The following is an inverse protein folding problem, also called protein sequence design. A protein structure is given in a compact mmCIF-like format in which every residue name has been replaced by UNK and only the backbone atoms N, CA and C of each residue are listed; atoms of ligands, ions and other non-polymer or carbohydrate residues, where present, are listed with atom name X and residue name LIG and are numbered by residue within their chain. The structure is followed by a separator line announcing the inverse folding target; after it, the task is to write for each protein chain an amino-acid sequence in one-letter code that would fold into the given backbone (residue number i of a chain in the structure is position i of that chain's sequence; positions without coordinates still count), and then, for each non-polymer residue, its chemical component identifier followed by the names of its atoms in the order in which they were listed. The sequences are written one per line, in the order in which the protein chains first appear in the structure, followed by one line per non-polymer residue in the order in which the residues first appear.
data_IF_741070934797
#
_entry.id   IF_741070934797
#
_cell.length_a   1.000
_cell.length_b   1.000
_cell.length_c   1.000
_cell.angle_alpha   90.00
_cell.angle_beta   90.00
_cell.angle_gamma   90.00
#
_symmetry.space_group_name_H-M   'P 1'
#
loop_
_entity.id
_entity.type
_entity.pdbx_description
1 polymer ?
#
# COMPACT_ATOMS: atom_id res chain seq x y z
N UNK A 1 -7.50 25.38 13.06
CA UNK A 1 -7.53 23.92 12.57
C UNK A 1 -6.55 23.49 11.01
N UNK A 2 -5.19 23.25 11.12
CA UNK A 2 -4.35 22.64 10.39
C UNK A 2 -5.46 21.58 9.25
N UNK A 3 -5.71 21.52 8.28
CA UNK A 3 -6.20 20.80 7.60
C UNK A 3 -5.12 20.52 6.90
N UNK A 4 -4.39 19.17 6.91
CA UNK A 4 -3.70 18.43 6.60
C UNK A 4 -4.41 18.43 5.12
N UNK A 5 -3.96 18.06 4.10
CA UNK A 5 -4.30 17.61 2.73
C UNK A 5 -4.96 16.15 2.85
N UNK A 6 -6.20 15.28 2.38
CA UNK A 6 -5.96 13.77 2.61
C UNK A 6 -5.25 13.37 1.88
N UNK A 7 -4.41 12.60 2.18
CA UNK A 7 -3.37 11.87 1.85
C UNK A 7 -4.07 10.96 0.79
N UNK A 8 -3.20 10.84 -0.36
CA UNK A 8 -3.83 9.76 -1.86
C UNK A 8 -3.47 8.17 -0.70
N UNK A 9 -3.83 7.26 -1.73
CA UNK A 9 -3.93 6.10 -1.30
C UNK A 9 -2.17 5.47 -1.56
N UNK A 10 -1.53 5.94 -2.40
CA UNK A 10 -0.21 6.23 -2.69
C UNK A 10 0.77 6.63 -1.53
N UNK A 11 0.33 7.74 -0.88
CA UNK A 11 1.34 8.28 0.70
C UNK A 11 0.83 7.81 1.29
N UNK A 12 -0.51 7.59 2.22
CA UNK A 12 -0.77 6.54 3.40
C UNK A 12 0.19 5.12 3.11
N UNK A 13 0.00 4.73 2.13
CA UNK A 13 0.93 3.50 1.91
C UNK A 13 2.65 3.37 2.16
N UNK A 14 2.95 4.41 1.34
CA UNK A 14 4.46 4.80 1.51
C UNK A 14 5.27 5.15 2.90
N UNK A 15 4.26 6.00 3.78
CA UNK A 15 4.59 6.78 5.09
C UNK A 15 3.98 5.43 5.50
N UNK A 16 3.09 4.55 5.63
CA UNK A 16 2.73 2.88 6.42
C UNK A 16 4.30 1.65 6.36
N UNK A 17 4.65 1.99 4.93
CA UNK A 17 5.36 0.74 4.71
C UNK A 17 6.86 1.51 5.46
N UNK A 18 7.24 3.03 5.55
CA UNK A 18 8.13 3.88 6.35
C UNK A 18 8.22 3.24 7.58
N UNK A 19 6.98 3.34 8.15
CA UNK A 19 6.84 3.43 10.04
C UNK A 19 6.93 2.16 10.35
N UNK A 20 6.57 1.16 9.08
CA UNK A 20 6.47 -0.82 9.70
C UNK A 20 7.80 -1.03 9.46
N UNK A 21 8.59 -0.25 8.65
CA UNK A 21 10.43 -0.50 8.47
C UNK A 21 10.96 -0.16 9.74
N UNK A 22 10.55 0.99 10.30
CA UNK A 22 11.73 1.56 11.50
C UNK A 22 10.81 0.50 12.77
N UNK A 23 9.71 -0.03 12.51
CA UNK A 23 9.28 -1.18 13.71
C UNK A 23 9.79 -2.32 13.91
N UNK A 24 10.68 -2.60 13.02
CA UNK A 24 10.83 -3.80 11.79
C UNK A 24 9.49 -5.08 11.50
N UNK A 25 8.21 -4.32 11.56
CA UNK A 25 7.39 -4.59 11.26
C UNK A 25 6.79 -5.35 9.66
N UNK A 26 5.83 -6.15 8.91
CA UNK A 26 5.82 -6.12 7.36
C UNK A 26 4.81 -5.79 7.38
N UNK A 27 4.43 -5.06 6.14
CA UNK A 27 5.13 -5.02 5.18
C UNK A 27 5.74 -4.03 5.44
N UNK A 28 7.54 -4.06 5.02
CA UNK A 28 8.21 -3.12 5.27
C UNK A 28 8.39 -2.19 3.61
N UNK A 29 8.16 -2.79 2.68
CA UNK A 29 8.50 -2.66 1.17
C UNK A 29 6.77 -3.23 0.08
N UNK A 30 6.97 -2.25 -0.80
CA UNK A 30 5.88 -3.21 -2.09
C UNK A 30 6.85 -4.82 -2.26
N UNK A 31 7.95 -5.49 -2.38
CA UNK A 31 8.62 -6.41 -2.31
C UNK A 31 7.90 -7.54 -1.17
N UNK A 32 7.82 -7.13 0.01
CA UNK A 32 7.06 -7.75 0.83
C UNK A 32 5.62 -8.02 0.76
N UNK A 33 5.16 -7.41 0.15
CA UNK A 33 3.37 -7.34 -0.58
C UNK A 33 3.51 -8.13 -1.97
N UNK A 34 4.00 -7.53 -2.53
CA UNK A 34 4.38 -8.70 -3.96
C UNK A 34 5.00 -10.11 -3.21
N UNK A 35 5.52 -10.69 -2.45
CA UNK A 35 5.91 -11.87 -1.65
C UNK A 35 4.41 -12.44 -1.05
N UNK A 36 3.68 -11.65 -0.37
CA UNK A 36 2.70 -11.84 0.18
C UNK A 36 1.47 -12.67 -0.23
N UNK A 37 1.43 -11.81 -1.26
CA UNK A 37 0.55 -12.11 -2.47
C UNK A 37 0.51 -12.86 -3.85
N UNK A 38 1.47 -13.41 -4.10
CA UNK A 38 2.32 -13.93 -5.14
C UNK A 38 2.00 -12.70 -6.42
N UNK A 39 2.57 -11.91 -6.06
CA UNK A 39 2.14 -10.71 -7.52
C UNK A 39 3.59 -10.03 -8.21
N UNK A 40 3.80 -10.09 -9.13
CA UNK A 40 5.31 -9.05 -9.58
C UNK A 40 4.97 -7.95 -9.22
N UNK A 41 6.28 -7.54 -8.71
CA UNK A 41 6.49 -5.80 -8.21
C UNK A 41 5.94 -4.69 -9.03
N UNK A 42 6.12 -4.97 -10.03
CA UNK A 42 5.70 -4.09 -11.25
C UNK A 42 4.27 -3.98 -11.06
N UNK A 43 2.91 -4.90 -10.68
CA UNK A 43 1.97 -5.05 -10.65
C UNK A 43 1.39 -4.37 -8.90
N UNK A 44 2.01 -4.64 -8.07
CA UNK A 44 2.37 -3.80 -6.89
C UNK A 44 1.97 -2.60 -6.82
N UNK A 45 3.28 -2.52 -7.18
CA UNK A 45 3.24 -0.99 -7.88
C UNK A 45 2.07 0.25 -8.30
N UNK A 46 1.53 -0.67 -9.39
CA UNK A 46 0.53 -0.05 -10.36
C UNK A 46 -0.68 -0.13 -9.76
N UNK A 47 -1.21 -0.87 -8.82
CA UNK A 47 -2.24 -0.65 -8.02
C UNK A 47 -2.18 0.11 -6.90
N UNK A 48 -0.77 0.45 -5.87
CA UNK A 48 -0.45 1.35 -5.22
C UNK A 48 -0.30 3.23 -5.62
N UNK A 49 0.20 2.65 -6.94
CA UNK A 49 0.03 4.14 -7.70
C UNK A 49 -1.12 4.72 -8.36
N UNK A 50 -2.12 3.88 -8.15
CA UNK A 50 -3.75 3.94 -8.68
C UNK A 50 -3.83 4.38 -10.38
N UNK A 51 -3.17 3.68 -10.85
CA UNK A 51 -3.05 3.77 -12.43
C UNK A 51 -3.70 2.88 -12.94
N UNK A 52 -4.00 2.07 -12.41
CA UNK A 52 -5.07 1.20 -12.91
C UNK A 52 -6.37 0.87 -11.92
N UNK A 53 -7.86 1.35 -12.48
CA UNK A 53 -8.41 1.36 -11.74
C UNK A 53 -10.20 0.20 -12.21
N UNK A 54 -10.65 0.02 -11.33
CA UNK A 54 -11.70 -0.82 -11.45
C UNK A 54 -11.73 -1.86 -10.27
N UNK A 55 -12.94 -2.48 -10.31
CA UNK A 55 -12.95 -3.61 -9.00
C UNK A 55 -11.83 -4.23 -8.41
N UNK A 56 -11.24 -5.07 -9.39
CA UNK A 56 -10.55 -6.23 -9.03
C UNK A 56 -9.27 -5.41 -8.48
N UNK A 57 -8.51 -4.32 -8.74
CA UNK A 57 -7.53 -3.23 -8.24
C UNK A 57 -8.24 -2.57 -6.89
N UNK A 58 -9.39 -2.67 -6.90
CA UNK A 58 -10.28 -1.90 -5.55
C UNK A 58 -9.90 -3.12 -4.78
N UNK A 59 -10.13 -4.39 -4.67
CA UNK A 59 -10.18 -5.69 -4.19
C UNK A 59 -8.96 -5.62 -3.45
N UNK A 60 -7.65 -5.31 -4.58
CA UNK A 60 -6.06 -5.21 -4.00
C UNK A 60 -5.92 -4.20 -3.31
N UNK A 61 -6.20 -2.99 -3.40
CA UNK A 61 -5.70 -2.01 -2.79
C UNK A 61 -6.52 -1.88 -1.25
N UNK A 62 -7.67 -2.95 -1.15
CA UNK A 62 -8.28 -2.91 0.30
C UNK A 62 -6.90 -4.31 0.96
N UNK A 63 -6.81 -5.42 0.46
CA UNK A 63 -5.85 -6.33 0.43
C UNK A 63 -4.49 -5.97 1.20
N UNK A 64 -4.47 -5.11 0.48
CA UNK A 64 -2.70 -4.25 0.82
C UNK A 64 -2.78 -3.21 2.08
N UNK A 65 -3.35 -2.26 2.24
CA UNK A 65 -4.11 -1.20 2.96
C UNK A 65 -3.84 -2.66 4.46
N UNK A 66 -4.86 -3.56 4.20
CA UNK A 66 -5.34 -4.24 5.76
C UNK A 66 -4.23 -4.77 6.55
N UNK A 67 -3.06 -5.70 4.90
CA UNK A 67 -1.58 -6.38 5.52
C UNK A 67 -1.10 -4.87 5.99
N UNK A 68 -1.01 -3.69 5.47
CA UNK A 68 -0.26 -2.70 5.45
C UNK A 68 -0.21 -2.01 7.40
N UNK A 69 -1.96 -2.20 7.60
CA UNK A 69 -2.50 -2.31 9.03
C UNK A 69 -2.62 -0.61 8.52
N UNK A 70 -3.57 -0.23 7.50
CA UNK A 70 -4.17 0.88 6.97
C UNK A 70 -5.23 0.52 6.73
N UNK A 71 -6.33 1.31 8.66
CA UNK A 71 -7.56 0.87 8.41
C UNK A 71 -8.28 2.48 7.80
#
# INVERSE_FOLDING_TARGET
MNILPDLTYKEKMTIRLMRNKRAGLKPASQADIARRFELSRMYVNAVIAESQKGPKSDEWRKKFAAYAGIE
#
